data_IF_430345506924
#
_entry.id   IF_430345506924
#
_cell.length_a   1.000
_cell.length_b   1.000
_cell.length_c   1.000
_cell.angle_alpha   90.00
_cell.angle_beta   90.00
_cell.angle_gamma   90.00
#
_symmetry.space_group_name_H-M   'P 1'
#
loop_
_entity.id
_entity.type
_entity.pdbx_description
1 polymer ?
#
# COMPACT_ATOMS: atom_id res chain seq x y z
N UNK A 1 -17.10 17.57 9.86
CA UNK A 1 -16.57 16.78 10.10
C UNK A 1 -15.74 15.77 9.50
N UNK A 2 -15.25 15.28 9.40
CA UNK A 2 -14.89 14.84 7.95
C UNK A 2 -13.44 14.45 8.29
N UNK A 3 -13.15 14.01 6.68
CA UNK A 3 -11.34 13.34 6.92
C UNK A 3 -10.82 14.15 6.06
N UNK A 4 -9.79 14.20 6.23
CA UNK A 4 -8.73 15.67 5.22
C UNK A 4 -9.13 15.06 4.29
N UNK A 5 -8.37 15.86 3.36
CA UNK A 5 -8.55 15.84 1.76
C UNK A 5 -7.27 14.58 1.32
N UNK A 6 -6.29 15.28 2.36
CA UNK A 6 -5.15 14.38 2.19
C UNK A 6 -5.24 12.80 2.93
N UNK A 7 -5.98 12.50 3.90
CA UNK A 7 -6.66 11.57 4.93
C UNK A 7 -7.08 10.36 3.46
N UNK A 8 -8.16 11.25 3.01
CA UNK A 8 -9.28 10.26 2.25
C UNK A 8 -8.20 9.51 1.12
N UNK A 9 -7.27 10.34 0.59
CA UNK A 9 -6.04 10.30 -0.49
C UNK A 9 -5.12 8.96 -0.22
N UNK A 10 -4.81 8.92 0.90
CA UNK A 10 -3.68 8.10 1.45
C UNK A 10 -4.93 6.85 1.29
N UNK A 11 -5.76 6.98 1.80
CA UNK A 11 -6.52 5.47 1.94
C UNK A 11 -6.98 5.01 0.63
N UNK A 12 -7.32 5.53 -0.24
CA UNK A 12 -7.60 5.59 -1.63
C UNK A 12 -6.21 4.57 -2.17
N UNK A 13 -5.23 5.12 -2.27
CA UNK A 13 -4.12 4.67 -2.05
C UNK A 13 -3.51 3.34 -2.22
N UNK A 14 -3.66 3.13 -0.63
CA UNK A 14 -3.26 1.77 -0.19
C UNK A 14 -4.32 0.71 -0.29
N UNK A 15 -5.72 1.25 -0.43
CA UNK A 15 -6.69 -0.13 -0.82
C UNK A 15 -5.91 0.02 -2.23
N UNK A 16 -6.19 0.81 -3.33
CA UNK A 16 -5.49 0.60 -4.33
C UNK A 16 -4.23 -0.54 -4.37
N UNK A 17 -3.07 -0.47 -3.72
CA UNK A 17 -1.71 -1.03 -3.66
C UNK A 17 -2.33 -2.52 -3.31
N UNK A 18 -3.04 -2.49 -1.74
CA UNK A 18 -3.66 -3.92 -1.31
C UNK A 18 -4.18 -4.92 -2.60
N UNK A 19 -5.21 -4.03 -3.40
CA UNK A 19 -5.17 -4.60 -5.06
C UNK A 19 -4.71 -4.90 -6.01
N UNK A 20 -3.70 -4.38 -6.26
CA UNK A 20 -2.57 -4.91 -6.77
C UNK A 20 -1.51 -5.87 -5.85
N UNK A 21 -1.33 -5.82 -4.96
CA UNK A 21 -0.88 -7.10 -4.35
C UNK A 21 -1.37 -8.21 -4.40
N UNK A 22 -2.36 -7.97 -4.06
CA UNK A 22 -3.21 -9.49 -3.98
C UNK A 22 -3.73 -9.94 -5.29
N UNK A 23 -3.86 -9.11 -6.64
CA UNK A 23 -3.71 -9.57 -7.60
C UNK A 23 -3.23 -9.84 -9.15
N UNK A 24 -2.00 -9.21 -8.69
CA UNK A 24 -0.72 -9.55 -9.83
C UNK A 24 0.20 -9.62 -9.13
N UNK A 25 1.59 -10.02 -9.55
CA UNK A 25 2.88 -10.15 -8.97
C UNK A 25 3.98 -8.92 -9.34
N UNK A 26 3.31 -8.08 -9.40
CA UNK A 26 4.21 -6.41 -9.25
C UNK A 26 5.00 -6.54 -8.57
N UNK A 27 5.94 -5.77 -8.16
CA UNK A 27 6.94 -5.72 -6.75
C UNK A 27 6.62 -4.50 -6.10
N UNK A 28 6.90 -4.77 -4.86
CA UNK A 28 6.49 -3.42 -4.26
C UNK A 28 7.04 -2.15 -4.85
N UNK A 29 7.71 -1.72 -5.15
CA UNK A 29 8.19 -0.60 -5.87
C UNK A 29 7.48 -0.21 -7.26
N UNK A 30 6.95 -1.68 -8.07
CA UNK A 30 6.16 -0.82 -8.99
C UNK A 30 4.79 -0.50 -8.44
N UNK A 31 4.08 -1.47 -7.76
CA UNK A 31 3.19 -0.53 -7.16
C UNK A 31 2.84 0.61 -6.38
N UNK A 32 4.04 1.47 -5.70
CA UNK A 32 3.86 2.26 -5.20
C UNK A 32 4.01 3.33 -6.14
N UNK A 33 4.89 3.07 -7.35
CA UNK A 33 4.76 4.03 -8.55
C UNK A 33 3.83 4.34 -9.15
N UNK A 34 2.87 2.85 -8.99
CA UNK A 34 1.21 2.98 -9.85
C UNK A 34 0.26 3.42 -8.72
N UNK A 35 0.50 3.91 -7.52
CA UNK A 35 -0.34 4.36 -6.41
C UNK A 35 -0.48 5.60 -6.21
N UNK A 36 1.25 6.56 -6.78
CA UNK A 36 1.61 7.56 -6.80
C UNK A 36 2.62 7.97 -5.88
N UNK A 37 3.12 6.59 -5.11
CA UNK A 37 4.40 7.54 -4.26
C UNK A 37 5.35 7.00 -5.32
N UNK A 38 6.76 8.32 -5.77
CA UNK A 38 7.71 7.71 -6.16
C UNK A 38 8.74 7.07 -5.53
N UNK A 39 8.42 7.14 -4.04
CA UNK A 39 9.86 6.63 -2.75
C UNK A 39 8.65 5.26 -2.48
N UNK A 40 9.50 3.96 -3.09
CA UNK A 40 8.86 2.65 -2.04
C UNK A 40 8.90 2.72 -0.66
N UNK A 41 10.28 3.24 0.01
CA UNK A 41 10.65 3.26 1.05
C UNK A 41 9.66 4.02 1.73
N UNK A 42 9.15 5.47 1.27
CA UNK A 42 7.95 6.37 1.80
C UNK A 42 6.62 5.29 1.88
N UNK A 43 6.80 4.50 0.52
CA UNK A 43 4.87 4.04 0.65
C UNK A 43 5.33 2.92 1.93
N UNK A 44 6.50 2.27 1.44
CA UNK A 44 6.23 1.15 2.89
C UNK A 44 5.90 1.59 4.26
N UNK A 45 6.65 3.13 4.58
CA UNK A 45 6.18 3.66 5.75
C UNK A 45 5.13 4.01 6.27
N UNK A 46 3.91 4.56 4.96
CA UNK A 46 2.82 4.58 5.61
C UNK A 46 1.87 3.14 5.70
N UNK A 47 2.70 2.09 4.57
CA UNK A 47 2.00 1.11 4.40
C UNK A 47 1.45 0.31 5.94
N UNK A 48 3.00 0.99 6.37
CA UNK A 48 3.02 -0.05 7.73
C UNK A 48 2.06 0.93 9.01
N UNK A 49 2.41 1.59 8.75
CA UNK A 49 1.25 3.02 9.81
C UNK A 49 0.10 2.65 9.65
N UNK A 50 -0.47 2.25 8.10
CA UNK A 50 -1.97 2.05 8.13
C UNK A 50 -2.53 0.49 8.11
N UNK A 51 -1.52 -0.45 8.20
CA UNK A 51 -2.02 -1.98 7.82
C UNK A 51 -0.92 -2.43 9.51
N UNK A 52 -0.40 -1.48 9.57
CA UNK A 52 0.09 -2.60 10.73
C UNK A 52 1.31 -3.47 10.80
N UNK A 53 1.45 -3.83 9.46
CA UNK A 53 3.02 -4.27 8.85
C UNK A 53 3.20 -4.24 7.49
N UNK A 54 4.89 -4.21 7.02
CA UNK A 54 4.93 -3.82 5.99
C UNK A 54 4.32 -4.05 4.62
N UNK A 55 4.56 -3.95 3.12
CA UNK A 55 3.79 -4.67 2.46
C UNK A 55 4.37 -6.01 2.15
N UNK A 56 5.34 -6.42 2.42
CA UNK A 56 6.34 -7.60 2.08
C UNK A 56 5.54 -8.42 2.87
N UNK A 57 5.29 -7.91 4.53
CA UNK A 57 4.83 -9.23 5.73
C UNK A 57 3.37 -9.07 5.12
N UNK A 58 2.77 -8.02 4.25
CA UNK A 58 1.36 -8.52 4.31
C UNK A 58 1.39 -9.31 3.21
N UNK A 59 1.47 -9.72 2.14
CA UNK A 59 1.55 -10.22 0.93
C UNK A 59 1.65 -11.30 1.24
N UNK A 60 2.74 -11.71 2.16
CA UNK A 60 3.25 -12.92 2.70
C UNK A 60 2.02 -13.67 3.32
N UNK A 61 1.25 -12.63 4.36
CA UNK A 61 0.28 -13.45 5.26
C UNK A 61 -0.83 -13.78 4.35
N UNK A 62 -0.98 -12.76 3.06
CA UNK A 62 -2.54 -12.90 2.47
C UNK A 62 -2.29 -14.04 0.97
N UNK A 63 -1.16 -14.16 0.89
CA UNK A 63 -1.18 -15.29 -0.21
C UNK A 63 -0.06 -16.06 0.07
N UNK A 64 0.27 -16.65 0.90
CA UNK A 64 1.11 -17.77 1.84
C UNK A 64 0.59 -18.47 1.81
N UNK A 65 0.10 -18.78 1.19
CA UNK A 65 -1.26 -20.45 2.18
C UNK A 65 0.16 -21.52 0.92
#
# INVERSE_FOLDING_TARGET
MGISFITYLTDYRMQQAVHLMLETNEKNYEIAEHVGYEDANYFGYVFKRKYGMSPSKYRTEHMGK
#
